data_IF_753610526910
#
_entry.id   IF_753610526910
#
_cell.length_a   1.000
_cell.length_b   1.000
_cell.length_c   1.000
_cell.angle_alpha   90.00
_cell.angle_beta   90.00
_cell.angle_gamma   90.00
#
_symmetry.space_group_name_H-M   'P 1'
#
loop_
_entity.id
_entity.type
_entity.pdbx_description
1 polymer ?
#
# COMPACT_ATOMS: atom_id res chain seq x y z
N UNK A 1 17.43 -25.41 -6.36
CA UNK A 1 16.53 -25.46 -5.08
C UNK A 1 14.93 -24.73 -5.27
N UNK A 2 14.02 -25.38 -4.78
CA UNK A 2 12.54 -24.92 -4.35
C UNK A 2 12.96 -22.93 -4.30
N UNK A 3 12.74 -22.28 -5.13
CA UNK A 3 12.99 -20.56 -4.15
C UNK A 3 10.98 -20.68 -3.75
N UNK A 4 11.31 -20.34 -2.50
CA UNK A 4 10.10 -20.01 -1.80
C UNK A 4 9.06 -19.04 -2.60
N UNK A 5 7.83 -19.30 -2.48
CA UNK A 5 7.07 -18.48 -3.50
C UNK A 5 7.20 -17.24 -2.01
N UNK A 6 6.41 -16.00 -2.55
CA UNK A 6 6.63 -14.89 -1.97
C UNK A 6 5.28 -14.08 -2.27
N UNK A 7 4.08 -14.70 -1.52
CA UNK A 7 2.86 -13.61 -1.70
C UNK A 7 2.56 -12.79 -1.45
N UNK A 8 2.33 -11.46 -2.04
CA UNK A 8 2.56 -9.81 -1.90
C UNK A 8 1.05 -9.76 -2.35
N UNK A 9 -0.04 -8.76 -1.43
CA UNK A 9 -0.57 -8.05 -1.39
C UNK A 9 -0.56 -6.49 -2.10
N UNK A 10 -1.63 -6.21 -2.88
CA UNK A 10 -0.99 -5.17 -3.20
C UNK A 10 -2.33 -4.46 -3.83
N UNK A 11 -2.54 -3.32 -3.16
CA UNK A 11 -3.42 -2.54 -3.42
C UNK A 11 -3.31 -1.09 -3.96
N UNK A 12 -4.20 -0.13 -4.79
CA UNK A 12 -3.55 0.71 -5.99
C UNK A 12 -2.99 0.05 -7.28
N UNK A 13 -3.12 -1.12 -7.57
CA UNK A 13 -2.40 -1.51 -8.63
C UNK A 13 -2.47 -1.26 -10.04
N UNK A 14 -3.52 -0.41 -10.29
CA UNK A 14 -4.59 0.19 -11.41
C UNK A 14 -3.89 1.73 -11.38
N UNK A 15 -3.08 2.26 -10.18
CA UNK A 15 -3.32 3.49 -10.05
C UNK A 15 -1.51 3.79 -11.04
N UNK A 16 -1.29 5.67 -10.90
CA UNK A 16 -0.40 5.60 -11.74
C UNK A 16 1.33 5.30 -10.84
N UNK A 17 1.25 5.13 -9.94
CA UNK A 17 2.22 4.79 -8.34
C UNK A 17 2.62 2.94 -8.64
N UNK A 18 1.56 2.97 -8.17
CA UNK A 18 1.31 1.19 -8.33
C UNK A 18 0.93 0.61 -9.64
N UNK A 19 0.95 0.94 -10.86
CA UNK A 19 0.95 0.46 -11.84
C UNK A 19 2.42 0.38 -12.30
N UNK A 20 3.22 1.20 -12.24
CA UNK A 20 4.49 1.28 -12.36
C UNK A 20 5.22 -0.19 -11.41
N UNK A 21 4.71 0.12 -10.13
CA UNK A 21 5.45 -0.41 -9.43
C UNK A 21 5.24 -2.24 -9.62
N UNK A 22 4.10 -2.59 -9.97
CA UNK A 22 3.42 -3.60 -10.65
C UNK A 22 4.17 -3.97 -12.01
N UNK A 23 3.91 -3.16 -13.16
CA UNK A 23 5.29 -3.66 -13.77
C UNK A 23 6.73 -4.31 -13.25
N UNK A 24 7.15 -3.11 -12.82
CA UNK A 24 8.61 -3.53 -12.46
C UNK A 24 8.60 -4.73 -11.45
N UNK A 25 7.65 -5.30 -10.99
CA UNK A 25 7.57 -6.40 -10.04
C UNK A 25 7.18 -7.77 -11.14
N UNK A 26 6.40 -7.87 -12.59
CA UNK A 26 6.28 -8.09 -13.25
C UNK A 26 7.32 -9.00 -13.95
N UNK A 27 8.02 -7.67 -14.38
CA UNK A 27 9.42 -7.61 -15.30
C UNK A 27 10.98 -8.27 -14.73
N UNK A 28 10.61 -8.20 -13.31
CA UNK A 28 11.74 -8.48 -12.03
C UNK A 28 12.22 -10.24 -12.47
N UNK A 29 13.49 -10.36 -12.49
CA UNK A 29 14.39 -11.82 -13.28
C UNK A 29 13.46 -12.99 -11.94
N UNK A 30 13.27 -12.50 -10.63
CA UNK A 30 12.37 -13.35 -10.00
C UNK A 30 11.01 -13.50 -9.91
N UNK A 31 10.12 -12.80 -11.35
CA UNK A 31 9.00 -12.67 -11.34
C UNK A 31 8.26 -14.08 -11.26
N UNK A 32 8.31 -14.88 -11.03
CA UNK A 32 7.93 -16.31 -11.22
C UNK A 32 8.11 -16.70 -9.74
N UNK A 33 8.76 -16.13 -8.53
CA UNK A 33 8.49 -16.09 -7.17
C UNK A 33 7.77 -15.47 -6.50
N UNK A 34 6.98 -14.50 -7.22
CA UNK A 34 6.23 -13.23 -6.74
C UNK A 34 4.70 -13.83 -7.09
N UNK A 35 3.72 -14.49 -6.15
CA UNK A 35 2.17 -14.13 -6.13
C UNK A 35 1.53 -13.12 -5.87
N UNK A 36 1.38 -12.71 -6.73
CA UNK A 36 0.61 -11.40 -6.42
C UNK A 36 -1.00 -11.02 -6.57
N UNK A 37 -1.17 -10.68 -5.38
CA UNK A 37 -2.82 -10.69 -5.09
C UNK A 37 -2.92 -9.15 -5.40
N UNK A 38 -4.28 -8.73 -6.19
CA UNK A 38 -4.08 -7.36 -6.17
C UNK A 38 -5.50 -7.04 -6.08
N UNK A 39 -5.99 -5.92 -5.25
CA UNK A 39 -7.05 -5.83 -4.39
C UNK A 39 -7.56 -4.42 -5.43
N UNK A 40 -9.06 -4.41 -6.38
CA UNK A 40 -9.04 -3.63 -6.89
C UNK A 40 -10.65 -3.43 -6.93
N UNK A 41 -11.08 -2.21 -7.48
CA UNK A 41 -12.63 -1.82 -7.85
C UNK A 41 -13.58 -2.28 -8.60
N UNK A 42 -14.21 -3.33 -8.38
CA UNK A 42 -15.99 -3.33 -8.92
C UNK A 42 -15.50 -3.48 -10.33
N UNK A 43 -14.50 -3.73 -11.18
CA UNK A 43 -14.71 -3.59 -12.79
C UNK A 43 -14.16 -4.91 -12.77
N UNK A 44 -14.57 -5.87 -13.55
CA UNK A 44 -14.66 -7.25 -14.20
C UNK A 44 -13.39 -6.86 -15.49
N UNK A 45 -13.89 -5.88 -16.48
CA UNK A 45 -12.53 -6.08 -16.97
C UNK A 45 -11.12 -5.47 -16.60
N UNK A 46 -10.84 -4.79 -15.63
CA UNK A 46 -9.97 -5.05 -14.62
C UNK A 46 -8.94 -6.12 -14.08
N UNK A 47 -10.36 -6.57 -13.79
CA UNK A 47 -9.91 -8.21 -12.82
C UNK A 47 -9.25 -8.99 -14.43
N UNK A 48 -9.87 -9.06 -15.15
CA UNK A 48 -9.41 -9.86 -16.66
C UNK A 48 -7.95 -9.53 -16.82
N UNK A 49 -8.04 -8.15 -17.19
CA UNK A 49 -6.93 -7.83 -17.62
C UNK A 49 -5.09 -8.11 -16.48
N UNK A 50 -5.66 -8.22 -15.22
CA UNK A 50 -4.74 -8.37 -13.93
C UNK A 50 -4.44 -9.69 -14.47
N UNK A 51 -5.51 -10.64 -14.74
CA UNK A 51 -5.66 -12.12 -14.91
C UNK A 51 -4.77 -12.44 -15.51
N UNK A 52 -4.91 -12.02 -17.03
CA UNK A 52 -4.08 -11.94 -17.58
C UNK A 52 -2.53 -11.67 -17.66
N UNK A 53 -2.21 -10.97 -16.98
CA UNK A 53 -1.21 -10.74 -16.43
C UNK A 53 -0.56 -11.57 -15.48
N UNK A 54 -0.62 -12.46 -15.02
CA UNK A 54 -0.88 -13.76 -14.08
C UNK A 54 -0.57 -13.09 -12.69
N UNK A 55 -1.49 -11.98 -12.62
CA UNK A 55 -2.09 -11.37 -11.30
C UNK A 55 -3.36 -11.69 -10.56
N UNK A 56 -3.64 -12.36 -9.41
CA UNK A 56 -5.03 -12.74 -8.97
C UNK A 56 -5.48 -11.47 -8.94
N UNK A 57 -6.71 -10.82 -9.13
CA UNK A 57 -7.75 -9.81 -8.89
C UNK A 57 -8.68 -10.40 -7.33
N UNK A 58 -8.28 -9.58 -6.71
CA UNK A 58 -9.00 -9.22 -5.19
C UNK A 58 -10.41 -8.29 -5.07
N UNK A 59 -11.41 -8.58 -5.65
CA UNK A 59 -12.55 -7.62 -6.02
C UNK A 59 -12.80 -7.05 -4.12
N UNK A 60 -12.88 -5.26 -4.16
CA UNK A 60 -13.32 -4.95 -3.11
C UNK A 60 -12.66 -3.32 -2.83
N UNK A 61 -12.65 -2.64 -2.15
CA UNK A 61 -12.13 -0.96 -1.49
C UNK A 61 -11.52 -0.96 -0.88
N UNK A 62 -10.74 0.05 -0.45
CA UNK A 62 -10.34 0.41 0.77
C UNK A 62 -11.28 0.00 2.48
N UNK A 63 -12.30 0.43 1.87
CA UNK A 63 -13.48 0.14 3.08
C UNK A 63 -13.81 -1.82 3.04
N UNK A 64 -13.29 -1.82 2.15
CA UNK A 64 -13.21 -3.82 2.40
C UNK A 64 -12.50 -4.28 3.29
N UNK A 65 -12.14 -3.48 4.91
CA UNK A 65 -11.46 -3.97 5.69
C UNK A 65 -11.24 -5.49 5.73
N UNK A 66 -12.21 -6.10 6.07
CA UNK A 66 -12.46 -7.82 6.78
C UNK A 66 -11.47 -8.69 5.12
N UNK A 67 -11.98 -8.04 3.88
CA UNK A 67 -10.95 -8.70 2.97
C UNK A 67 -9.70 -8.84 2.89
N UNK A 68 -9.23 -7.05 3.16
CA UNK A 68 -8.08 -6.29 3.36
C UNK A 68 -6.89 -7.14 4.73
N UNK A 69 -7.30 -7.09 5.70
CA UNK A 69 -7.31 -7.72 7.35
C UNK A 69 -7.16 -9.40 6.87
N UNK A 70 -7.88 -10.20 6.01
CA UNK A 70 -7.80 -11.21 5.62
C UNK A 70 -6.41 -11.71 4.76
N UNK A 71 -6.46 -10.98 3.75
CA UNK A 71 -5.36 -10.97 2.10
C UNK A 71 -4.11 -10.71 3.08
N UNK A 72 -4.07 -9.61 3.79
CA UNK A 72 -2.63 -9.36 4.57
C UNK A 72 -1.85 -10.34 5.33
N UNK A 73 -2.79 -10.99 6.30
CA UNK A 73 -2.66 -11.91 7.04
C UNK A 73 -1.71 -13.36 6.47
N UNK A 74 -2.91 -13.38 5.02
CA UNK A 74 -1.88 -14.47 4.36
C UNK A 74 -0.85 -14.65 3.23
N UNK A 75 -0.09 -12.94 3.36
CA UNK A 75 0.42 -12.23 2.79
C UNK A 75 2.04 -11.75 3.25
N UNK A 76 3.32 -12.17 2.65
CA UNK A 76 4.71 -12.00 3.05
C UNK A 76 4.52 -10.35 3.41
N UNK A 77 4.53 -9.82 2.09
CA UNK A 77 4.38 -8.38 1.41
C UNK A 77 3.35 -7.99 1.60
N UNK A 78 3.22 -6.36 1.84
CA UNK A 78 2.18 -5.64 1.10
C UNK A 78 2.64 -4.15 0.58
N UNK A 79 1.59 -3.92 -0.67
CA UNK A 79 2.68 -2.70 -0.97
C UNK A 79 1.07 -2.08 -0.92
N UNK A 80 1.09 -1.04 -0.40
CA UNK A 80 -0.13 -0.37 -0.54
C UNK A 80 0.08 1.55 -0.73
N UNK A 81 -0.42 1.24 -2.25
CA UNK A 81 -0.20 2.80 -2.69
C UNK A 81 -1.96 3.54 -3.00
N UNK A 82 -3.02 2.56 -2.73
CA UNK A 82 -4.09 3.19 -3.13
C UNK A 82 -5.19 3.95 -2.01
N UNK A 83 -4.79 5.16 -2.59
CA UNK A 83 -5.40 5.62 -1.79
C UNK A 83 -4.58 5.87 0.11
N UNK A 84 -3.08 5.34 0.08
CA UNK A 84 -2.68 5.02 1.23
C UNK A 84 -2.54 6.05 2.21
N UNK A 85 -1.74 7.17 2.04
CA UNK A 85 -1.55 8.72 3.00
C UNK A 85 -3.23 8.97 3.42
N UNK A 86 -4.18 8.66 2.89
CA UNK A 86 -5.45 9.28 3.12
C UNK A 86 -6.74 8.34 4.24
N UNK A 87 -6.10 7.47 3.96
CA UNK A 87 -7.11 6.58 3.94
C UNK A 87 -6.59 5.35 5.67
N UNK A 88 -6.71 5.48 6.45
CA UNK A 88 -6.21 5.52 8.06
C UNK A 88 -7.00 4.03 8.18
N UNK A 89 -8.18 3.37 7.79
CA UNK A 89 -8.73 2.81 8.25
C UNK A 89 -8.06 1.85 7.51
N UNK A 90 -7.91 1.62 6.44
CA UNK A 90 -7.43 0.28 5.49
C UNK A 90 -5.92 0.44 5.87
N UNK A 91 -5.13 1.19 6.30
CA UNK A 91 -3.65 0.98 6.79
C UNK A 91 -3.82 0.32 8.30
N UNK A 92 -4.88 0.61 8.79
CA UNK A 92 -5.19 -0.27 10.00
C UNK A 92 -5.82 -1.91 9.79
N UNK A 93 -6.30 -2.05 8.70
CA UNK A 93 -6.58 -3.39 8.76
C UNK A 93 -5.35 -4.26 8.05
N UNK A 94 -4.83 -3.86 7.19
CA UNK A 94 -3.39 -4.08 6.74
C UNK A 94 -2.52 -4.36 7.90
N UNK A 95 -1.90 -3.50 8.59
CA UNK A 95 -1.56 -4.21 10.02
C UNK A 95 -1.85 -4.86 10.53
N UNK A 96 -2.93 -4.48 11.03
CA UNK A 96 -4.02 -6.43 11.88
C UNK A 96 -3.49 -7.71 11.23
N UNK A 97 -3.96 -7.51 10.07
CA UNK A 97 -3.45 -9.01 9.47
C UNK A 97 -1.96 -8.89 9.25
N UNK A 98 -1.35 -8.37 9.10
CA UNK A 98 0.51 -8.34 9.20
C UNK A 98 0.72 -8.95 10.24
N UNK A 99 0.03 -8.34 11.49
CA UNK A 99 0.11 -8.67 12.92
C UNK A 99 -0.37 -9.95 13.20
N UNK A 100 -1.71 -10.44 12.37
CA UNK A 100 -2.14 -12.51 12.90
C UNK A 100 -1.02 -12.97 12.47
N UNK A 101 -0.28 -12.63 11.40
CA UNK A 101 0.32 -13.59 10.35
C UNK A 101 2.04 -13.55 11.11
N UNK A 102 2.16 -12.50 11.75
CA UNK A 102 3.41 -12.68 12.59
C UNK A 102 3.12 -13.68 13.82
N UNK A 103 2.27 -13.35 14.26
CA UNK A 103 1.77 -14.42 15.88
C UNK A 103 1.28 -15.47 15.14
N UNK A 104 1.10 -16.02 14.02
CA UNK A 104 1.06 -17.05 13.65
C UNK A 104 1.35 -17.91 13.24
N UNK A 105 2.14 -17.25 12.96
CA UNK A 105 3.91 -17.70 12.07
C UNK A 105 5.17 -17.73 12.55
N UNK A 106 5.29 -16.70 13.59
CA UNK A 106 6.75 -15.94 13.90
C UNK A 106 7.44 -16.02 13.27
N UNK A 107 7.04 -15.45 11.76
CA UNK A 107 7.93 -15.25 10.85
C UNK A 107 7.84 -13.19 10.59
N UNK A 108 8.74 -13.14 10.04
CA UNK A 108 9.03 -11.23 9.78
C UNK A 108 7.82 -10.97 8.25
N UNK A 109 7.52 -10.32 8.08
CA UNK A 109 6.61 -9.48 7.29
C UNK A 109 6.56 -7.77 6.52
N UNK A 110 6.47 -7.88 5.46
CA UNK A 110 7.27 -6.33 5.40
C UNK A 110 5.83 -5.54 4.69
N UNK A 111 5.76 -4.55 5.28
CA UNK A 111 4.55 -3.36 4.40
C UNK A 111 5.52 -2.09 3.93
N UNK A 112 4.67 -1.90 2.86
CA UNK A 112 5.53 -0.92 1.79
C UNK A 112 4.33 0.06 1.67
N UNK A 113 4.36 1.20 2.25
CA UNK A 113 3.47 1.96 2.65
C UNK A 113 3.73 3.38 1.71
N UNK A 114 3.33 3.84 0.84
CA UNK A 114 3.46 4.84 -0.01
C UNK A 114 2.45 6.14 1.05
N UNK A 115 3.12 7.03 1.42
CA UNK A 115 2.73 8.44 2.04
C UNK A 115 2.75 9.54 1.23
N UNK A 116 2.61 10.72 1.41
CA UNK A 116 3.34 11.85 0.47
C UNK A 116 3.11 13.28 1.84
N UNK A 117 3.20 14.27 1.55
CA UNK A 117 3.98 15.57 2.32
C UNK A 117 2.89 16.75 2.60
N UNK A 118 1.61 16.19 1.52
CA UNK A 118 0.91 17.31 1.91
C UNK A 118 0.19 17.93 3.25
N UNK A 119 0.35 17.26 4.36
CA UNK A 119 0.23 17.56 5.62
C UNK A 119 1.23 18.98 6.20
N UNK A 120 1.85 19.11 5.39
CA UNK A 120 3.12 20.05 5.28
C UNK A 120 2.90 21.38 4.42
N UNK A 121 1.56 20.98 3.54
CA UNK A 121 1.18 22.32 2.61
C UNK A 121 0.42 23.94 3.49
N UNK A 122 0.66 24.76 3.01
CA UNK A 122 -0.58 25.80 3.41
C UNK A 122 -1.39 26.08 2.67
N UNK A 123 -2.53 26.14 2.91
CA UNK A 123 -3.49 26.85 2.06
C UNK A 123 -3.77 28.43 2.00
N UNK A 124 -2.90 29.04 1.24
CA UNK A 124 -2.30 30.63 0.67
C UNK A 124 -3.16 31.44 0.18
N UNK A 125 -4.04 30.66 -0.57
CA UNK A 125 -4.96 31.81 -1.61
C UNK A 125 -4.37 32.32 -2.33
N UNK A 126 -3.00 32.52 -2.81
CA UNK A 126 -2.99 33.77 -3.46
C UNK A 126 -1.90 34.68 -2.61
N UNK A 127 -1.57 34.13 -1.33
CA UNK A 127 -0.90 35.32 -0.16
C UNK A 127 0.26 34.44 -0.49
N UNK A 128 1.22 35.07 0.30
CA UNK A 128 2.59 34.57 1.10
C UNK A 128 2.25 34.00 2.49
N UNK A 129 2.71 32.31 1.53
CA UNK A 129 2.84 30.98 3.04
C UNK A 129 3.95 31.98 3.57
N UNK A 130 4.38 30.62 5.27
CA UNK A 130 5.50 30.87 6.18
C UNK A 130 6.28 30.35 5.46
N UNK A 131 7.20 31.16 6.00
CA UNK A 131 8.96 30.72 5.46
C UNK A 131 9.54 29.58 6.83
N UNK A 132 8.52 28.50 6.94
CA UNK A 132 8.60 27.59 7.56
C UNK A 132 9.28 26.21 6.58
N UNK A 133 10.59 25.83 7.02
CA UNK A 133 11.11 24.60 5.89
C UNK A 133 11.12 23.53 6.82
N UNK A 134 10.86 22.72 6.48
CA UNK A 134 10.75 21.79 6.90
C UNK A 134 11.91 20.62 6.89
N UNK A 135 12.57 19.75 7.64
CA UNK A 135 14.17 18.70 7.82
C UNK A 135 13.46 17.49 8.41
N UNK A 136 13.75 16.64 7.59
CA UNK A 136 13.22 14.97 7.63
C UNK A 136 14.46 14.56 8.85
N UNK A 137 15.72 15.02 8.87
CA UNK A 137 16.36 14.74 9.76
C UNK A 137 15.48 15.14 11.75
N UNK A 138 14.99 16.12 11.21
CA UNK A 138 14.35 16.42 12.54
C UNK A 138 12.51 16.00 12.46
N UNK A 139 12.21 15.10 13.10
CA UNK A 139 10.97 14.15 13.27
C UNK A 139 9.89 15.08 14.06
N UNK A 140 10.44 15.23 14.70
CA UNK A 140 9.74 16.35 15.83
C UNK A 140 8.68 17.60 15.35
N UNK A 141 9.13 18.21 13.96
CA UNK A 141 8.70 18.94 12.90
C UNK A 141 7.63 18.19 12.67
N UNK A 142 7.37 17.07 12.11
CA UNK A 142 6.71 16.02 11.18
C UNK A 142 5.56 15.76 12.68
N UNK A 143 5.89 14.77 13.39
CA UNK A 143 5.44 14.12 13.97
C UNK A 143 4.73 15.01 15.82
N UNK A 144 5.20 16.30 15.70
CA UNK A 144 4.70 17.39 15.91
C UNK A 144 3.26 18.01 15.65
N UNK A 145 2.46 17.50 14.55
CA UNK A 145 1.98 18.26 13.65
C UNK A 145 0.59 17.67 14.47
N UNK A 146 -0.29 18.40 14.51
CA UNK A 146 -1.97 17.96 14.45
C UNK A 146 -2.37 16.91 13.72
N UNK A 147 -3.44 16.15 14.44
CA UNK A 147 -3.97 15.33 13.05
C UNK A 147 -4.63 16.23 12.50
N UNK A 148 -5.05 17.33 12.59
CA UNK A 148 -6.25 18.27 12.06
C UNK A 148 -5.42 18.52 10.71
N UNK A 149 -3.76 18.97 10.82
CA UNK A 149 -3.00 19.28 10.05
C UNK A 149 -3.75 18.87 8.48
N UNK A 150 -3.31 19.80 7.55
CA UNK A 150 -3.90 19.60 5.91
C UNK A 150 -3.26 20.34 5.30
#
# INVERSE_FOLDING_TARGET
MSSQQINILFTGSTGYIGGSVLTGLLQHPNSSNFKITALIRGDESRAKKLASLGVIPLIGSNDSHDIIEKAASESHVVIHTGDSSDDVPSARAIISGLNKRTQTTGKPVIYIHTSGTGVLTEDVRGKKGSNTVYNDLDPDQVNGLADTQI
#
